data_IF_074343519043
#
_entry.id   IF_074343519043
#
_cell.length_a   1.000
_cell.length_b   1.000
_cell.length_c   1.000
_cell.angle_alpha   90.00
_cell.angle_beta   90.00
_cell.angle_gamma   90.00
#
_symmetry.space_group_name_H-M   'P 1'
#
loop_
_entity.id
_entity.type
_entity.pdbx_description
1 polymer ?
#
# COMPACT_ATOMS: atom_id res chain seq x y z
N UNK A 1 -20.40 -50.92 33.57
CA UNK A 1 -21.27 -50.91 33.19
C UNK A 1 -21.97 -49.29 33.00
N UNK A 2 -22.06 -48.68 31.87
CA UNK A 2 -21.28 -47.59 31.76
C UNK A 2 -22.42 -46.68 30.90
N UNK A 3 -23.26 -45.66 31.70
CA UNK A 3 -24.40 -44.96 30.94
C UNK A 3 -23.77 -43.58 29.73
N UNK A 4 -24.74 -43.79 28.93
CA UNK A 4 -24.12 -42.75 27.77
C UNK A 4 -24.89 -41.67 27.93
N UNK A 5 -24.26 -40.55 27.63
CA UNK A 5 -24.63 -39.31 28.15
C UNK A 5 -25.58 -38.74 27.09
N UNK A 6 -26.73 -37.62 26.87
CA UNK A 6 -27.76 -37.36 26.77
C UNK A 6 -27.49 -36.28 25.55
N UNK A 7 -28.22 -36.67 24.63
CA UNK A 7 -28.32 -35.81 23.48
C UNK A 7 -28.76 -34.34 23.85
N UNK A 8 -27.94 -33.06 23.02
CA UNK A 8 -28.47 -32.14 23.20
C UNK A 8 -29.60 -31.88 21.86
N UNK A 9 -30.64 -31.18 22.33
CA UNK A 9 -31.47 -30.69 21.26
C UNK A 9 -31.42 -29.14 20.38
N UNK A 10 -31.26 -29.28 19.21
CA UNK A 10 -31.56 -28.29 18.63
C UNK A 10 -32.90 -26.81 18.48
N UNK A 11 -31.87 -25.96 18.83
CA UNK A 11 -33.24 -25.07 19.13
C UNK A 11 -32.43 -23.67 17.69
N UNK A 12 -33.22 -23.57 16.65
CA UNK A 12 -34.00 -21.86 16.29
C UNK A 12 -33.10 -21.56 16.00
N UNK A 13 -32.62 -21.22 14.82
CA UNK A 13 -32.40 -20.01 13.61
C UNK A 13 -33.95 -19.14 13.57
N UNK A 14 -33.85 -17.94 13.92
CA UNK A 14 -34.82 -16.93 14.04
C UNK A 14 -33.83 -16.16 12.74
N UNK A 15 -35.05 -16.25 11.01
CA UNK A 15 -34.81 -15.76 9.99
C UNK A 15 -35.59 -13.74 10.41
N UNK A 16 -34.27 -13.24 9.82
CA UNK A 16 -34.63 -11.64 9.74
C UNK A 16 -35.10 -11.51 8.58
N UNK A 17 -36.27 -11.49 8.74
CA UNK A 17 -36.80 -10.51 7.23
C UNK A 17 -36.88 -9.40 7.46
N UNK A 18 -35.93 -8.75 6.52
CA UNK A 18 -35.57 -7.01 6.03
C UNK A 18 -36.63 -6.31 5.01
N UNK A 19 -37.47 -5.60 5.27
CA UNK A 19 -38.08 -5.09 4.02
C UNK A 19 -37.39 -3.90 3.63
N UNK A 20 -37.53 -4.10 1.98
CA UNK A 20 -37.09 -3.37 1.07
C UNK A 20 -38.27 -2.56 0.96
N UNK A 21 -38.75 -0.83 1.58
CA UNK A 21 -39.10 -0.13 0.85
C UNK A 21 -38.52 0.47 -0.23
N UNK A 22 -39.20 0.88 -1.40
CA UNK A 22 -38.40 1.42 -2.59
C UNK A 22 -39.36 2.93 -2.66
N UNK A 23 -38.66 3.73 -2.11
CA UNK A 23 -38.71 5.31 -2.49
C UNK A 23 -37.74 5.38 -3.78
N UNK A 24 -38.92 5.32 -5.25
CA UNK A 24 -38.16 6.30 -5.82
C UNK A 24 -38.81 7.80 -5.97
N UNK A 25 -37.55 8.64 -6.43
CA UNK A 25 -37.80 10.15 -6.48
C UNK A 25 -35.95 10.26 -7.62
N UNK A 26 -37.42 10.76 -8.88
CA UNK A 26 -36.63 11.20 -10.09
C UNK A 26 -36.07 13.00 -9.75
N UNK A 27 -34.99 12.95 -10.27
CA UNK A 27 -34.86 14.54 -10.98
C UNK A 27 -34.20 15.08 -10.77
N UNK A 28 -32.68 15.61 -11.38
CA UNK A 28 -32.57 16.41 -12.42
C UNK A 28 -30.71 16.49 -12.34
N UNK A 29 -30.53 16.47 -13.63
CA UNK A 29 -29.25 16.79 -14.72
C UNK A 29 -28.92 17.96 -14.54
N UNK A 30 -27.77 18.52 -13.78
CA UNK A 30 -27.25 20.17 -14.50
C UNK A 30 -25.27 19.75 -14.03
N UNK A 31 -25.25 19.28 -15.56
CA UNK A 31 -24.23 19.82 -16.24
C UNK A 31 -22.74 20.92 -15.51
N UNK A 32 -21.56 19.94 -15.91
CA UNK A 32 -20.64 20.22 -16.09
C UNK A 32 -20.09 21.56 -16.58
N UNK A 33 -19.27 22.37 -16.13
CA UNK A 33 -18.29 22.74 -17.04
C UNK A 33 -16.78 22.60 -16.66
N UNK A 34 -16.02 22.34 -17.95
CA UNK A 34 -14.44 21.80 -17.61
C UNK A 34 -13.85 22.95 -18.85
N UNK A 35 -13.18 24.02 -17.86
CA UNK A 35 -12.29 24.87 -18.80
C UNK A 35 -10.65 24.53 -18.74
N UNK A 36 -10.09 24.14 -19.90
CA UNK A 36 -9.19 23.58 -20.23
C UNK A 36 -8.24 24.81 -20.18
N UNK A 37 -6.95 24.59 -20.21
CA UNK A 37 -5.66 25.18 -19.77
C UNK A 37 -5.11 24.88 -20.73
N UNK A 38 -4.24 25.02 -21.95
CA UNK A 38 -3.14 24.65 -22.59
C UNK A 38 -2.40 26.20 -23.34
N UNK A 39 -1.38 25.56 -23.12
CA UNK A 39 -0.19 26.82 -23.73
C UNK A 39 0.85 26.27 -22.81
N UNK A 40 2.21 25.39 -23.80
CA UNK A 40 2.57 25.67 -24.95
C UNK A 40 4.31 25.99 -24.57
N UNK A 41 5.18 24.86 -24.96
CA UNK A 41 6.66 25.12 -24.88
C UNK A 41 7.20 26.05 -25.69
N UNK A 42 7.84 26.92 -25.47
CA UNK A 42 8.47 27.51 -26.41
C UNK A 42 10.09 27.74 -26.19
N UNK A 43 11.16 27.14 -27.09
CA UNK A 43 12.08 27.05 -27.53
C UNK A 43 13.24 27.75 -26.92
N UNK A 44 14.15 27.58 -26.56
CA UNK A 44 15.62 28.46 -26.63
C UNK A 44 16.47 27.86 -27.64
N UNK A 45 16.64 28.95 -28.10
CA UNK A 45 17.63 29.37 -29.28
C UNK A 45 18.82 28.72 -29.13
N UNK A 46 20.10 28.14 -29.79
CA UNK A 46 21.21 28.65 -30.09
C UNK A 46 22.04 29.56 -30.73
N UNK A 47 22.99 29.99 -29.56
CA UNK A 47 24.30 30.49 -30.51
C UNK A 47 25.40 30.89 -29.39
N UNK A 48 26.58 30.37 -29.96
CA UNK A 48 28.23 31.30 -30.04
C UNK A 48 29.19 30.42 -29.91
N UNK A 49 29.65 30.47 -30.77
CA UNK A 49 30.96 29.54 -30.64
C UNK A 49 32.05 31.21 -31.03
N UNK A 50 33.44 30.65 -30.41
CA UNK A 50 34.59 31.34 -30.75
C UNK A 50 36.02 31.31 -30.01
N UNK A 51 36.63 30.98 -30.61
CA UNK A 51 38.11 30.23 -30.68
C UNK A 51 38.94 31.39 -30.01
N UNK A 52 40.07 31.02 -29.48
CA UNK A 52 41.70 31.42 -29.30
C UNK A 52 42.27 31.88 -28.11
N UNK A 53 43.29 30.39 -27.95
CA UNK A 53 44.81 30.80 -27.56
C UNK A 53 45.12 31.88 -26.75
N UNK A 54 46.18 32.13 -25.73
CA UNK A 54 47.13 31.92 -25.34
C UNK A 54 46.91 32.11 -23.84
N UNK A 55 48.05 31.10 -23.16
CA UNK A 55 49.29 31.22 -21.81
C UNK A 55 49.55 31.87 -21.13
N UNK A 56 50.13 31.13 -19.93
CA UNK A 56 51.08 32.13 -18.67
C UNK A 56 51.03 32.13 -17.66
N UNK A 57 51.31 31.30 -16.93
CA UNK A 57 51.70 31.45 -15.05
C UNK A 57 51.01 31.42 -14.16
N UNK A 58 51.00 31.18 -13.42
CA UNK A 58 51.45 31.40 -11.76
C UNK A 58 51.16 30.22 -11.04
N UNK A 59 51.88 29.67 -10.25
CA UNK A 59 52.20 28.48 -9.04
C UNK A 59 51.36 29.50 -7.78
N UNK A 60 50.51 28.47 -7.13
CA UNK A 60 50.28 28.73 -6.18
C UNK A 60 50.03 27.37 -5.50
N UNK A 61 50.91 26.62 -4.25
CA UNK A 61 50.56 25.20 -3.64
C UNK A 61 49.42 26.08 -3.08
N UNK A 62 48.65 25.32 -2.79
CA UNK A 62 47.17 25.15 -1.38
C UNK A 62 47.44 24.09 -0.87
N UNK A 63 47.65 24.10 0.05
CA UNK A 63 47.74 22.74 1.49
C UNK A 63 46.00 22.08 1.06
N UNK A 64 46.32 20.75 0.80
CA UNK A 64 44.97 19.65 0.89
C UNK A 64 44.92 19.79 2.55
N UNK A 65 44.22 20.17 3.21
CA UNK A 65 43.58 19.69 4.24
C UNK A 65 42.43 18.86 3.89
N UNK A 66 42.67 17.49 2.90
CA UNK A 66 41.44 16.77 2.82
C UNK A 66 41.54 15.79 4.04
N UNK A 67 40.25 16.75 4.63
CA UNK A 67 39.18 15.64 5.84
C UNK A 67 38.58 15.07 5.15
N UNK A 68 38.64 14.06 4.86
CA UNK A 68 37.85 12.77 4.67
C UNK A 68 37.31 12.30 5.72
N UNK A 69 35.73 13.16 6.24
CA UNK A 69 34.68 12.74 7.12
C UNK A 69 34.50 11.57 6.16
N UNK A 70 34.64 9.99 5.83
CA UNK A 70 34.32 9.30 5.57
C UNK A 70 32.98 9.14 5.92
N UNK A 71 31.50 9.38 5.45
CA UNK A 71 30.00 9.72 5.65
C UNK A 71 30.12 7.79 5.59
N UNK A 72 29.95 7.68 6.82
CA UNK A 72 29.31 6.29 7.10
C UNK A 72 28.07 6.26 6.38
N UNK A 73 28.04 5.42 5.43
CA UNK A 73 26.42 5.25 4.53
C UNK A 73 25.61 4.24 5.82
N UNK A 74 24.83 4.68 6.42
CA UNK A 74 24.03 4.66 6.86
C UNK A 74 23.04 3.15 6.19
N UNK A 75 23.96 2.06 6.71
CA UNK A 75 23.23 0.74 6.72
C UNK A 75 21.99 0.61 6.82
N UNK A 76 21.18 1.42 6.18
CA UNK A 76 19.88 1.43 6.29
C UNK A 76 18.72 0.31 6.19
N UNK A 77 18.07 -0.14 7.02
CA UNK A 77 17.51 -1.71 7.60
C UNK A 77 16.56 -1.47 6.15
N UNK A 78 16.68 -3.29 6.10
CA UNK A 78 16.05 -3.48 4.71
C UNK A 78 14.62 -2.72 4.22
N UNK A 79 14.43 -2.17 3.29
CA UNK A 79 13.24 -1.85 3.04
C UNK A 79 11.83 -2.50 2.65
N UNK A 80 11.84 -3.57 3.85
CA UNK A 80 10.57 -4.56 3.44
C UNK A 80 9.34 -4.81 3.66
N UNK A 81 9.38 -3.74 4.27
CA UNK A 81 7.63 -3.58 5.16
C UNK A 81 7.12 -1.73 3.96
N UNK A 82 5.93 -2.16 3.91
CA UNK A 82 5.40 -0.74 3.39
C UNK A 82 4.04 -0.76 3.86
N UNK A 83 3.61 0.51 4.35
CA UNK A 83 2.48 0.97 4.66
C UNK A 83 1.32 0.94 3.55
N UNK A 84 0.38 0.31 3.18
CA UNK A 84 -1.14 0.63 2.13
C UNK A 84 -2.10 1.33 2.60
N UNK A 85 -2.89 2.18 2.20
CA UNK A 85 -3.97 2.86 2.22
C UNK A 85 -5.19 1.40 1.87
N UNK A 86 -6.24 1.08 2.49
CA UNK A 86 -7.09 0.59 2.14
C UNK A 86 -8.40 0.61 2.38
N UNK A 87 -10.19 0.25 1.76
CA UNK A 87 -11.30 0.77 2.28
C UNK A 87 -11.37 -0.64 3.06
N UNK A 88 -12.04 -0.28 4.11
CA UNK A 88 -12.85 -1.31 4.97
C UNK A 88 -13.53 -2.73 4.12
N UNK A 89 -14.31 -2.39 3.69
CA UNK A 89 -14.86 -3.13 2.80
C UNK A 89 -13.98 -4.27 1.83
N UNK A 90 -12.96 -3.93 0.98
CA UNK A 90 -11.86 -4.66 0.41
C UNK A 90 -10.79 -5.52 1.76
N UNK A 91 -10.59 -5.13 2.39
CA UNK A 91 -9.81 -5.79 3.54
C UNK A 91 -11.18 -6.54 4.55
N UNK A 92 -12.49 -6.52 4.48
CA UNK A 92 -13.79 -7.60 4.52
C UNK A 92 -13.56 -9.21 3.80
N UNK A 93 -13.00 -8.52 2.39
CA UNK A 93 -12.79 -9.84 1.43
C UNK A 93 -11.33 -10.58 1.72
N UNK A 94 -10.25 -10.05 2.10
CA UNK A 94 -9.11 -10.49 2.30
C UNK A 94 -9.52 -11.40 3.61
N UNK A 95 -9.96 -11.05 4.44
CA UNK A 95 -10.53 -11.24 5.97
C UNK A 95 -10.94 -12.51 5.77
N UNK A 96 -12.35 -12.59 4.32
CA UNK A 96 -13.44 -14.01 4.21
C UNK A 96 -12.86 -14.84 3.02
N UNK A 97 -11.82 -14.51 2.62
CA UNK A 97 -11.06 -15.22 1.63
C UNK A 97 -11.29 -14.71 0.59
N UNK A 98 -12.12 -14.27 0.36
CA UNK A 98 -13.40 -14.44 -1.34
C UNK A 98 -11.71 -13.44 -2.25
N UNK A 99 -11.34 -12.21 -1.85
CA UNK A 99 -10.23 -11.74 -2.50
C UNK A 99 -8.39 -12.18 -1.82
N UNK A 100 -8.17 -12.70 -2.95
CA UNK A 100 -6.51 -13.01 -2.23
C UNK A 100 -5.64 -12.22 -2.65
N UNK A 101 -5.95 -11.18 -3.87
CA UNK A 101 -4.78 -10.00 -4.07
C UNK A 101 -5.15 -9.04 -3.92
N UNK A 102 -4.48 -8.24 -3.83
CA UNK A 102 -4.17 -6.46 -3.50
C UNK A 102 -3.80 -6.34 -4.88
N UNK A 103 -4.27 -5.17 -5.72
CA UNK A 103 -3.89 -4.90 -6.99
C UNK A 103 -3.77 -3.33 -6.42
N UNK A 104 -2.45 -3.02 -7.81
CA UNK A 104 -2.36 -1.73 -7.73
C UNK A 104 -1.71 -1.51 -9.33
N UNK A 105 -1.65 -0.04 -9.53
CA UNK A 105 -1.65 0.69 -10.86
C UNK A 105 -0.43 0.33 -11.21
N UNK A 106 1.32 0.36 -10.15
CA UNK A 106 2.30 0.27 -10.34
C UNK A 106 3.13 -1.08 -9.36
N UNK A 107 4.08 -0.76 -10.08
CA UNK A 107 4.94 -2.04 -9.49
C UNK A 107 5.75 -1.45 -7.96
N UNK A 108 5.57 -2.16 -7.60
CA UNK A 108 6.39 -2.08 -5.84
C UNK A 108 7.51 -2.79 -5.76
N UNK A 109 8.77 -2.17 -5.20
CA UNK A 109 10.06 -2.86 -4.81
C UNK A 109 10.30 -4.36 -4.33
N UNK A 110 10.29 -5.01 -5.76
CA UNK A 110 10.73 -6.82 -5.32
C UNK A 110 11.46 -7.10 -3.90
N UNK A 111 12.06 -6.30 -3.63
CA UNK A 111 12.57 -6.44 -1.63
C UNK A 111 11.40 -6.50 -0.85
N UNK A 112 10.53 -5.40 -1.17
CA UNK A 112 9.26 -5.55 -0.31
C UNK A 112 8.49 -6.92 0.02
N UNK A 113 8.23 -7.65 1.16
CA UNK A 113 7.81 -8.93 1.70
C UNK A 113 6.09 -8.64 2.43
N UNK A 114 6.06 -7.06 2.96
CA UNK A 114 4.79 -7.30 3.78
C UNK A 114 3.96 -6.08 3.61
N UNK A 115 2.55 -5.58 3.42
CA UNK A 115 2.45 -4.10 3.07
C UNK A 115 1.38 -4.51 4.33
N UNK A 116 1.09 -3.01 5.37
CA UNK A 116 0.99 -2.70 6.18
C UNK A 116 -0.62 -2.11 5.94
N UNK A 117 -1.77 -2.61 6.45
CA UNK A 117 -2.93 -1.97 5.74
C UNK A 117 -3.54 -0.63 6.60
N UNK A 118 -3.72 0.19 6.93
CA UNK A 118 -4.25 1.28 7.03
C UNK A 118 -5.70 1.19 6.59
N UNK A 119 -6.67 0.80 7.13
CA UNK A 119 -7.91 1.32 7.06
C UNK A 119 -8.20 2.74 7.14
N UNK A 120 -9.09 2.89 6.04
CA UNK A 120 -9.39 4.36 6.10
C UNK A 120 -11.06 4.40 6.31
N UNK A 121 -11.53 5.42 6.14
CA UNK A 121 -12.99 5.68 6.79
C UNK A 121 -14.11 4.61 6.95
N UNK A 122 -14.96 3.94 8.01
CA UNK A 122 -14.80 4.75 8.96
C UNK A 122 -14.13 4.41 9.98
N UNK A 123 -13.46 3.04 9.92
CA UNK A 123 -12.06 2.67 11.14
C UNK A 123 -10.81 3.44 11.52
N UNK A 124 -10.51 4.22 10.20
CA UNK A 124 -9.30 5.14 10.33
C UNK A 124 -7.97 4.72 11.24
N UNK A 125 -7.43 2.90 11.27
CA UNK A 125 -7.03 2.67 12.09
C UNK A 125 -6.03 1.93 11.25
N UNK A 126 -4.69 1.67 11.13
CA UNK A 126 -3.38 0.79 10.91
C UNK A 126 -4.02 -0.22 11.70
N UNK A 127 -4.26 -1.96 11.18
CA UNK A 127 -5.14 -2.77 11.87
C UNK A 127 -4.41 -4.29 10.95
N UNK A 128 -4.26 -4.28 9.90
CA UNK A 128 -3.72 -5.61 9.27
C UNK A 128 -2.28 -5.61 8.87
N UNK A 129 -1.70 -6.89 9.16
CA UNK A 129 -0.48 -7.05 8.46
C UNK A 129 -0.47 -8.25 7.13
N UNK A 130 -0.22 -8.25 5.49
CA UNK A 130 0.49 -9.20 5.23
C UNK A 130 1.17 -9.68 4.77
N UNK A 131 1.55 -10.98 4.29
CA UNK A 131 2.76 -11.15 3.50
C UNK A 131 2.64 -11.06 2.33
N UNK A 132 2.79 -10.90 1.57
CA UNK A 132 2.74 -10.57 -0.29
C UNK A 132 3.70 -11.42 -1.09
N UNK A 133 3.35 -12.45 -2.41
CA UNK A 133 4.28 -12.18 -3.26
C UNK A 133 5.06 -10.92 -3.57
N UNK A 134 5.80 -11.45 -4.81
CA UNK A 134 6.49 -10.52 -5.93
C UNK A 134 4.98 -10.26 -6.51
N UNK A 135 5.17 -8.72 -7.37
CA UNK A 135 3.99 -8.61 -8.17
C UNK A 135 3.85 -9.33 -9.18
N UNK A 136 2.92 -9.93 -10.18
CA UNK A 136 2.55 -10.23 -10.86
C UNK A 136 1.56 -9.33 -12.05
N UNK A 137 2.10 -9.52 -13.13
CA UNK A 137 1.53 -8.48 -14.37
C UNK A 137 0.42 -9.71 -14.72
N UNK A 138 -0.70 -8.56 -15.52
CA UNK A 138 -1.79 -9.48 -16.32
C UNK A 138 -1.06 -10.60 -16.68
N UNK A 139 -2.15 -11.55 -16.59
CA UNK A 139 -1.80 -13.03 -17.42
C UNK A 139 -0.62 -14.26 -16.24
N UNK A 140 -0.47 -13.88 -15.41
CA UNK A 140 0.55 -14.27 -14.42
C UNK A 140 -0.20 -14.65 -13.15
N UNK A 141 -1.18 -14.36 -12.86
CA UNK A 141 -1.88 -15.29 -11.80
C UNK A 141 -2.70 -16.37 -12.30
N UNK A 142 -2.02 -17.44 -11.40
CA UNK A 142 -2.12 -18.93 -11.49
C UNK A 142 -3.49 -19.43 -11.15
N UNK A 143 -4.42 -18.76 -10.26
CA UNK A 143 -5.85 -19.38 -9.73
C UNK A 143 -6.80 -17.88 -10.11
N UNK A 144 -7.21 -17.73 -10.80
CA UNK A 144 -8.57 -17.04 -11.26
C UNK A 144 -9.46 -17.17 -11.00
N UNK A 145 -9.80 -17.77 -9.40
CA UNK A 145 -11.21 -18.25 -8.77
C UNK A 145 -11.26 -17.38 -7.76
N UNK A 146 -10.09 -16.36 -6.94
CA UNK A 146 -10.34 -15.39 -6.06
C UNK A 146 -10.55 -13.83 -6.99
N UNK A 147 -11.44 -13.24 -6.14
CA UNK A 147 -12.06 -11.81 -6.76
C UNK A 147 -11.50 -10.99 -7.28
N UNK A 148 -11.80 -10.46 -8.87
CA UNK A 148 -11.05 -10.04 -9.61
C UNK A 148 -9.81 -10.53 -10.19
N UNK A 149 -9.32 -11.32 -10.20
CA UNK A 149 -8.37 -12.56 -10.79
C UNK A 149 -8.27 -12.90 -12.24
N UNK A 150 -9.89 -13.43 -12.32
CA UNK A 150 -10.00 -13.77 -13.86
C UNK A 150 -10.11 -12.47 -14.74
N UNK A 151 -10.57 -11.30 -13.87
CA UNK A 151 -10.90 -9.75 -14.74
C UNK A 151 -9.45 -9.26 -14.92
N UNK A 152 -8.81 -9.20 -13.90
CA UNK A 152 -7.18 -8.28 -13.77
C UNK A 152 -6.13 -9.28 -14.76
N UNK A 153 -6.36 -10.58 -15.08
CA UNK A 153 -5.21 -11.24 -16.12
C UNK A 153 -5.94 -10.63 -17.52
N UNK A 154 -7.03 -10.41 -18.09
CA UNK A 154 -7.19 -10.00 -18.83
C UNK A 154 -7.18 -8.16 -19.57
N UNK A 155 -6.52 -7.43 -18.14
CA UNK A 155 -6.20 -5.62 -18.16
C UNK A 155 -4.88 -5.81 -19.64
N UNK A 156 -4.56 -4.39 -19.05
CA UNK A 156 -3.70 -3.94 -20.15
C UNK A 156 -2.08 -3.55 -19.57
N UNK A 157 -2.72 -3.62 -18.07
CA UNK A 157 -1.65 -2.88 -16.97
C UNK A 157 -2.23 -3.11 -15.79
N UNK A 158 -1.20 -3.16 -14.79
CA UNK A 158 -1.35 -3.33 -13.39
C UNK A 158 -0.54 -4.18 -12.98
N UNK A 159 -0.43 -4.39 -11.55
CA UNK A 159 0.14 -5.55 -10.70
C UNK A 159 -0.55 -6.07 -9.61
N UNK A 160 -0.27 -7.46 -9.09
CA UNK A 160 -1.14 -8.03 -8.62
C UNK A 160 -0.25 -8.77 -7.32
N UNK A 161 -0.73 -8.36 -6.03
CA UNK A 161 -0.02 -9.17 -4.75
C UNK A 161 -0.57 -9.54 -3.99
N UNK A 162 -0.30 -11.03 -4.22
CA UNK A 162 -1.23 -11.93 -3.72
C UNK A 162 -0.94 -12.21 -2.22
N UNK A 163 -2.04 -11.79 -1.49
CA UNK A 163 -2.12 -12.32 0.82
C UNK A 163 -1.76 -14.01 0.73
N UNK A 164 -0.23 -13.91 0.93
CA UNK A 164 -0.04 -15.24 1.30
C UNK A 164 -0.27 -15.54 2.84
N UNK A 165 -0.42 -14.59 3.06
CA UNK A 165 -0.47 -14.53 5.18
C UNK A 165 -1.70 -13.13 5.44
N UNK A 166 -1.89 -13.30 6.00
CA UNK A 166 -3.19 -12.19 6.71
C UNK A 166 -2.78 -12.22 8.47
N UNK A 167 -2.29 -11.02 9.06
CA UNK A 167 -2.27 -10.73 10.16
C UNK A 167 -3.10 -9.60 10.50
N UNK A 168 -3.82 -9.80 11.64
CA UNK A 168 -4.48 -8.76 12.64
C UNK A 168 -3.99 -8.37 14.14
N UNK A 169 -3.80 -6.88 13.69
CA UNK A 169 -3.36 -6.55 14.82
C UNK A 169 -3.54 -6.46 15.81
N UNK A 170 -3.12 -6.83 17.21
CA UNK A 170 -4.16 -6.96 18.23
C UNK A 170 -4.76 -5.58 18.87
N UNK A 171 -3.94 -4.64 18.85
CA UNK A 171 -4.40 -3.87 19.39
C UNK A 171 -4.41 -2.74 17.84
N UNK A 172 -5.35 -2.19 17.75
CA UNK A 172 -5.11 -1.25 15.92
C UNK A 172 -4.72 0.12 16.21
N UNK A 173 -4.04 0.57 15.83
CA UNK A 173 -3.36 2.12 15.92
C UNK A 173 -3.78 3.01 14.81
N UNK A 174 -4.19 3.88 15.44
CA UNK A 174 -5.53 5.22 15.25
C UNK A 174 -4.63 6.20 14.90
N UNK A 175 -4.81 7.17 13.52
CA UNK A 175 -4.15 8.45 12.61
C UNK A 175 -3.37 8.77 13.56
N UNK A 176 -4.32 9.11 14.90
CA UNK A 176 -3.29 10.16 16.10
C UNK A 176 -2.24 9.55 16.32
N UNK A 177 -1.92 8.17 16.64
CA UNK A 177 -1.12 7.67 17.91
C UNK A 177 0.22 7.51 16.29
N UNK A 178 -0.04 7.30 14.98
CA UNK A 178 0.39 6.97 13.67
C UNK A 178 1.16 8.46 13.79
N UNK A 179 0.50 9.53 13.87
CA UNK A 179 1.06 10.73 13.50
C UNK A 179 1.96 11.14 14.97
N UNK A 180 1.89 11.02 15.93
CA UNK A 180 2.21 11.39 17.23
C UNK A 180 3.66 10.53 17.28
N UNK A 181 3.35 9.18 17.25
CA UNK A 181 4.27 8.39 17.96
C UNK A 181 5.51 7.76 16.69
N UNK A 182 4.82 7.77 15.91
CA UNK A 182 5.10 7.08 14.27
C UNK A 182 6.01 8.36 13.23
N UNK A 183 5.29 9.82 13.77
CA UNK A 183 5.99 10.53 12.14
C UNK A 183 4.99 10.18 11.27
N UNK A 184 4.41 9.11 11.00
CA UNK A 184 3.68 8.41 9.53
C UNK A 184 2.54 9.29 9.53
N UNK A 185 1.88 9.02 8.78
CA UNK A 185 0.00 9.77 8.15
C UNK A 185 -0.28 8.43 7.06
N UNK A 186 -1.81 8.53 7.01
CA UNK A 186 -2.38 7.91 5.83
C UNK A 186 -1.25 7.84 4.52
N UNK A 187 -1.29 7.12 3.80
CA UNK A 187 -0.79 7.22 2.56
C UNK A 187 -1.44 7.29 1.40
N UNK A 188 -1.66 7.92 0.37
CA UNK A 188 -1.97 8.33 -0.93
C UNK A 188 -1.60 7.12 -1.69
N UNK A 189 -0.63 6.74 -1.82
CA UNK A 189 0.14 5.52 -2.48
C UNK A 189 0.65 4.03 -1.46
N UNK A 190 1.86 4.75 -1.41
CA UNK A 190 2.13 3.27 0.22
C UNK A 190 3.26 4.35 0.88
N UNK A 191 3.87 4.14 2.08
CA UNK A 191 5.45 4.72 2.30
C UNK A 191 5.92 3.32 2.81
N UNK A 192 7.35 3.36 2.90
CA UNK A 192 7.78 2.60 3.51
C UNK A 192 7.80 2.59 5.35
N UNK A 193 7.42 1.74 6.19
CA UNK A 193 6.98 1.25 7.37
C UNK A 193 8.81 1.85 8.06
N UNK A 194 8.31 3.54 9.21
CA UNK A 194 9.46 3.50 9.92
C UNK A 194 9.81 2.47 10.79
N UNK A 195 11.15 2.78 11.08
CA UNK A 195 11.82 1.35 12.13
C UNK A 195 11.41 1.77 13.14
N UNK A 196 11.11 2.15 14.13
CA UNK A 196 10.29 2.37 15.61
C UNK A 196 8.85 1.99 15.33
N UNK A 197 7.85 1.28 13.86
CA UNK A 197 6.78 0.86 14.24
C UNK A 197 6.89 -0.89 13.93
N UNK A 198 8.20 -0.79 13.29
CA UNK A 198 8.72 -2.48 13.20
C UNK A 198 9.53 -2.91 14.27
N UNK A 199 10.21 -1.84 15.23
CA UNK A 199 10.53 -2.35 16.69
C UNK A 199 9.34 -2.58 17.51
N UNK A 200 8.45 -1.76 17.30
CA UNK A 200 7.19 -1.71 18.49
C UNK A 200 5.94 -2.73 18.47
N UNK A 201 6.20 -3.16 16.91
CA UNK A 201 4.87 -4.67 16.65
C UNK A 201 5.84 -5.52 15.74
N UNK A 202 5.65 -6.38 16.51
CA UNK A 202 6.48 -7.87 15.91
C UNK A 202 5.20 -8.79 15.57
N UNK A 203 5.57 -8.95 14.57
CA UNK A 203 4.47 -9.83 13.23
C UNK A 203 3.94 -11.06 13.66
N UNK A 204 4.72 -11.88 14.65
CA UNK A 204 4.89 -13.24 15.46
C UNK A 204 3.81 -13.01 16.99
N UNK A 205 3.85 -12.17 17.36
CA UNK A 205 2.79 -11.17 18.25
C UNK A 205 1.20 -11.36 18.38
N UNK A 206 1.19 -11.09 16.51
CA UNK A 206 -0.39 -10.93 16.29
C UNK A 206 -0.80 -11.83 15.83
N UNK A 207 -2.15 -11.91 15.69
CA UNK A 207 -3.65 -12.70 15.73
C UNK A 207 -3.26 -12.75 13.81
N UNK A 208 -2.73 -14.55 13.51
CA UNK A 208 -2.67 -14.86 12.29
C UNK A 208 -4.20 -15.54 12.23
N UNK A 209 -4.51 -14.99 11.03
CA UNK A 209 -5.58 -15.39 10.51
C UNK A 209 -5.73 -16.58 9.30
N UNK A 210 -4.45 -16.52 8.28
CA UNK A 210 -4.16 -17.48 7.74
C UNK A 210 -2.91 -17.15 7.35
#
# INVERSE_FOLDING_TARGET
MAEPPRLWTAASVAAVKIHLETSSVSGAVAKTNRRRHEKTMTRCTARASCHAKTETTVRKARKASTSVTAKKKDAGSPKQDILSAIQPPCVAKFVTRVADHEFKKYLINTDVKRMWFYSSKPDQALRYIAVISKGKAPGEIDDEHGEGNYEFNKQKAGFAYEIKELYQLKRPIPLDELKAKYKTTYPQRFVYVPPKLLEDIKLEEQTRLY
#
